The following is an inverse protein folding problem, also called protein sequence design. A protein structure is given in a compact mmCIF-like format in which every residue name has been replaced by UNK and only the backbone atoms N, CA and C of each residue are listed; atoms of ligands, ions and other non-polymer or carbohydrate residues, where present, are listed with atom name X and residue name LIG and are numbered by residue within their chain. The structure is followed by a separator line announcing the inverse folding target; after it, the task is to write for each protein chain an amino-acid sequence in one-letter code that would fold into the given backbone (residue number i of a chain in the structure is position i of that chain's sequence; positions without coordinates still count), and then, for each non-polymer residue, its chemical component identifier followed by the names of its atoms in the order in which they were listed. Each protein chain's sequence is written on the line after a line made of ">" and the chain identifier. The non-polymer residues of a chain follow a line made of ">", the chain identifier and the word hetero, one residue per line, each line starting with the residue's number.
data_IF_113338151670
#
_entry.id   IF_113338151670
#
_cell.length_a   1.000
_cell.length_b   1.000
_cell.length_c   1.000
_cell.angle_alpha   90.00
_cell.angle_beta   90.00
_cell.angle_gamma   90.00
#
_symmetry.space_group_name_H-M   'P 1'
#
loop_
_entity.id
_entity.type
_entity.pdbx_description
1 polymer ?
#
# COMPACT_ATOMS: atom_id res chain seq x y z
N UNK A 1 1.52 21.18 5.61
CA UNK A 1 1.35 20.08 4.82
C UNK A 1 2.32 19.12 5.20
N UNK A 2 1.65 17.42 5.78
CA UNK A 2 2.25 16.50 6.26
C UNK A 2 2.54 15.76 4.73
N UNK A 3 3.10 14.58 5.19
CA UNK A 3 2.75 13.17 4.05
C UNK A 3 2.58 12.28 5.29
N UNK A 4 1.30 11.31 4.40
CA UNK A 4 1.26 10.29 5.39
C UNK A 4 1.24 9.16 4.27
N UNK A 5 2.24 8.07 4.02
CA UNK A 5 2.77 6.95 3.46
C UNK A 5 1.62 5.66 4.15
N UNK A 6 0.81 5.00 3.16
CA UNK A 6 0.11 4.59 3.21
C UNK A 6 -0.42 2.81 2.22
N UNK A 7 0.18 2.16 2.72
CA UNK A 7 0.48 0.46 2.09
C UNK A 7 -0.25 -0.58 2.65
N UNK A 8 -0.38 -1.14 1.68
CA UNK A 8 -1.01 -2.96 2.38
C UNK A 8 0.14 -3.14 2.22
N UNK A 9 0.52 -4.65 3.25
CA UNK A 9 1.09 -5.39 3.74
C UNK A 9 0.59 -7.01 3.84
N UNK A 10 1.63 -8.17 3.27
CA UNK A 10 1.44 -9.35 3.59
C UNK A 10 2.13 -10.12 4.18
N UNK A 11 3.74 -9.88 4.13
CA UNK A 11 4.66 -10.51 4.33
C UNK A 11 6.22 -10.22 3.92
N UNK A 12 6.46 -9.25 3.21
CA UNK A 12 7.31 -8.18 2.90
C UNK A 12 8.54 -7.16 3.46
N UNK A 13 8.53 -8.12 4.51
CA UNK A 13 9.12 -6.98 5.28
C UNK A 13 10.17 -6.38 5.17
N UNK A 14 11.13 -7.05 4.51
CA UNK A 14 12.30 -6.27 3.26
C UNK A 14 11.99 -5.22 2.74
N UNK A 15 10.99 -5.31 1.95
CA UNK A 15 10.03 -4.22 0.84
C UNK A 15 9.80 -3.08 1.54
N UNK A 16 9.32 -3.35 3.01
CA UNK A 16 8.95 -2.32 3.92
C UNK A 16 9.77 -1.46 4.74
N UNK A 17 10.64 -2.52 4.88
CA UNK A 17 12.19 -1.53 5.43
C UNK A 17 12.83 -0.63 4.57
N UNK A 18 12.85 -1.15 3.38
CA UNK A 18 13.37 -0.69 1.84
C UNK A 18 12.34 1.06 2.07
N UNK A 19 10.97 0.64 1.85
CA UNK A 19 10.15 2.51 2.28
C UNK A 19 10.03 2.94 3.22
N UNK A 20 10.41 2.32 4.38
CA UNK A 20 10.19 2.89 5.55
C UNK A 20 11.92 4.25 5.49
N UNK A 21 13.05 3.26 5.60
CA UNK A 21 14.05 4.29 4.90
C UNK A 21 14.39 5.11 4.52
N UNK A 22 13.28 4.79 2.75
CA UNK A 22 13.84 5.69 1.61
C UNK A 22 13.02 7.22 1.93
N UNK A 23 11.66 6.94 2.74
CA UNK A 23 10.63 7.74 2.93
C UNK A 23 10.62 8.65 4.30
N UNK A 24 11.38 7.87 5.20
CA UNK A 24 10.93 8.46 6.95
C UNK A 24 11.33 9.78 6.82
N UNK A 25 12.44 10.59 5.94
CA UNK A 25 12.32 12.29 5.69
C UNK A 25 11.46 13.32 5.63
N UNK A 26 10.57 12.69 4.64
CA UNK A 26 9.35 13.48 4.06
C UNK A 26 8.32 12.81 4.69
N UNK A 27 7.66 11.76 5.32
CA UNK A 27 6.95 11.10 5.96
C UNK A 27 6.68 11.21 7.20
N UNK A 28 5.61 12.15 7.72
CA UNK A 28 4.87 11.58 8.72
C UNK A 28 3.99 10.74 9.72
N UNK A 29 3.60 10.14 8.91
CA UNK A 29 2.77 8.63 9.41
C UNK A 29 2.83 7.88 8.36
N UNK A 30 2.85 6.72 8.88
CA UNK A 30 2.83 5.27 8.14
C UNK A 30 1.73 4.79 8.38
N UNK A 31 0.72 4.37 7.77
CA UNK A 31 -0.01 3.36 7.36
C UNK A 31 -0.46 2.28 6.60
N UNK A 32 -0.13 1.12 7.36
CA UNK A 32 0.02 -0.34 7.21
C UNK A 32 -0.92 -1.07 7.76
N UNK A 33 -1.47 -1.61 6.38
CA UNK A 33 -2.63 -2.42 6.53
C UNK A 33 -2.52 -3.64 6.14
N UNK A 34 -2.89 -4.78 6.84
CA UNK A 34 -2.76 -6.08 6.59
C UNK A 34 -4.06 -7.21 6.99
N UNK A 35 -4.40 -7.54 5.85
CA UNK A 35 -5.56 -8.53 5.99
C UNK A 35 -5.49 -9.44 6.37
N UNK A 36 -6.37 -10.67 7.29
CA UNK A 36 -6.39 -11.75 7.85
C UNK A 36 -6.57 -12.91 6.80
N UNK A 37 -6.98 -12.50 5.75
CA UNK A 37 -7.71 -13.23 4.42
C UNK A 37 -6.73 -12.60 3.44
N UNK A 38 -5.72 -14.00 2.77
CA UNK A 38 -4.99 -13.60 1.11
C UNK A 38 -6.10 -13.39 -0.07
N UNK A 39 -5.75 -13.03 -1.04
CA UNK A 39 -6.11 -12.29 -1.94
C UNK A 39 -7.17 -13.85 -2.70
N UNK A 40 -6.86 -14.63 -2.81
CA UNK A 40 -7.48 -15.71 -2.38
C UNK A 40 -8.52 -16.29 -1.74
N UNK A 41 -8.54 -15.63 -0.68
CA UNK A 41 -9.67 -15.83 0.48
C UNK A 41 -9.12 -16.74 1.20
N UNK A 42 -8.18 -17.15 1.19
CA UNK A 42 -7.40 -18.25 2.50
C UNK A 42 -7.27 -17.22 3.93
N UNK A 43 -7.50 -18.00 4.67
CA UNK A 43 -7.23 -17.33 6.06
C UNK A 43 -5.78 -17.76 6.25
N UNK A 44 -4.95 -16.47 6.97
CA UNK A 44 -3.02 -16.74 6.79
C UNK A 44 -3.11 -15.79 8.12
N UNK A 45 -2.32 -16.28 9.13
CA UNK A 45 -1.60 -15.65 9.92
C UNK A 45 -1.26 -14.32 9.77
N UNK A 46 -1.46 -13.25 10.94
CA UNK A 46 -0.83 -11.56 10.46
C UNK A 46 0.60 -12.14 11.06
N UNK A 47 1.10 -11.45 9.74
CA UNK A 47 2.88 -11.09 9.86
C UNK A 47 3.73 -10.19 10.44
N UNK A 48 3.02 -9.12 9.84
CA UNK A 48 3.71 -7.50 10.40
C UNK A 48 4.03 -7.28 11.94
N UNK A 49 4.90 -7.26 12.61
CA UNK A 49 5.80 -7.13 13.58
C UNK A 49 6.59 -5.78 13.90
N UNK A 50 5.67 -4.93 14.85
CA UNK A 50 6.13 -3.88 14.62
C UNK A 50 7.48 -3.58 14.83
N UNK A 51 8.34 -4.66 15.80
CA UNK A 51 9.47 -4.44 16.49
C UNK A 51 10.77 -5.07 15.51
N UNK A 52 10.07 -5.33 14.42
CA UNK A 52 11.42 -5.72 13.14
C UNK A 52 11.85 -4.06 12.68
N UNK A 53 10.66 -3.04 12.91
CA UNK A 53 10.55 -1.81 12.75
C UNK A 53 10.65 -0.15 13.45
N UNK A 54 12.09 -0.76 14.57
CA UNK A 54 12.43 0.18 15.62
C UNK A 54 12.84 1.46 15.57
N UNK A 55 12.94 1.60 14.52
CA UNK A 55 13.42 2.89 14.22
C UNK A 55 11.67 4.09 13.68
N UNK A 56 10.92 3.18 13.09
CA UNK A 56 9.76 3.96 12.82
C UNK A 56 8.87 3.82 13.47
N UNK A 57 8.80 3.03 14.65
CA UNK A 57 7.87 2.49 15.54
C UNK A 57 6.68 3.87 15.64
N UNK A 58 7.24 5.26 15.80
CA UNK A 58 6.28 5.97 16.44
C UNK A 58 5.93 6.65 15.72
N UNK A 59 6.32 6.43 14.25
CA UNK A 59 5.61 6.59 12.99
C UNK A 59 4.05 6.00 12.32
N UNK A 60 4.39 4.31 12.76
CA UNK A 60 3.72 3.80 12.11
C UNK A 60 2.18 3.36 13.07
N UNK A 61 1.13 3.18 12.26
CA UNK A 61 -0.10 3.09 12.63
C UNK A 61 -0.29 1.48 11.30
N UNK A 62 -0.30 0.45 12.45
CA UNK A 62 -0.76 -0.84 11.88
C UNK A 62 -2.46 -1.14 11.98
N UNK A 63 -3.05 -1.65 11.12
CA UNK A 63 -4.38 -1.84 10.83
C UNK A 63 -4.80 -2.65 10.32
N UNK A 64 -5.66 -3.64 10.81
CA UNK A 64 -6.11 -5.20 10.73
C UNK A 64 -7.30 -5.04 9.92
N UNK A 65 -7.56 -6.07 8.75
CA UNK A 65 -8.74 -6.39 8.58
C UNK A 65 -9.18 -7.40 8.71
N UNK A 66 -10.19 -7.80 9.92
CA UNK A 66 -10.93 -9.08 10.30
C UNK A 66 -11.53 -9.56 9.44
N UNK A 67 -12.56 -9.23 8.63
CA UNK A 67 -13.61 -10.30 7.81
C UNK A 67 -13.32 -9.68 6.55
N UNK A 68 -14.45 -10.80 5.65
CA UNK A 68 -14.07 -10.52 4.59
C UNK A 68 -14.59 -9.62 4.11
N UNK A 69 -14.82 -9.01 2.49
CA UNK A 69 -15.71 -8.43 2.31
C UNK A 69 -16.85 -8.62 1.59
N UNK A 70 -17.77 -7.74 2.21
CA UNK A 70 -19.31 -7.89 1.27
C UNK A 70 -19.24 -8.20 -0.20
N UNK A 71 -20.03 -8.72 -0.28
CA UNK A 71 -20.42 -9.25 -1.69
C UNK A 71 -19.21 -10.60 -2.43
N UNK A 72 -18.89 -11.04 -1.52
CA UNK A 72 -18.26 -12.16 -1.73
C UNK A 72 -19.09 -12.87 -2.60
N UNK A 73 -18.53 -13.80 -3.81
CA UNK A 73 -19.52 -14.81 -4.31
C UNK A 73 -19.20 -15.75 -4.36
N UNK A 74 -20.25 -16.88 -3.84
CA UNK A 74 -19.31 -18.72 -3.48
C UNK A 74 -19.10 -19.28 -4.89
N UNK A 75 -18.35 -19.91 -5.23
CA UNK A 75 -17.63 -20.72 -6.06
C UNK A 75 -17.51 -22.08 -5.99
N UNK A 76 -18.83 -22.57 -6.27
CA UNK A 76 -18.67 -24.14 -6.24
C UNK A 76 -17.93 -24.92 -7.37
N UNK A 77 -17.90 -24.26 -8.60
CA UNK A 77 -17.43 -24.53 -9.83
C UNK A 77 -15.86 -24.57 -9.85
N UNK A 78 -15.19 -23.88 -8.98
CA UNK A 78 -13.90 -23.19 -9.35
C UNK A 78 -13.90 -22.65 -10.27
N UNK A 79 -14.45 -21.12 -10.54
CA UNK A 79 -14.34 -20.32 -11.67
C UNK A 79 -13.24 -19.56 -11.97
N UNK A 80 -12.80 -19.34 -12.22
CA UNK A 80 -11.45 -18.67 -12.39
C UNK A 80 -12.20 -16.79 -12.69
N UNK A 81 -13.29 -16.89 -13.14
CA UNK A 81 -13.64 -15.31 -13.45
C UNK A 81 -14.08 -15.03 -11.87
N UNK A 82 -15.35 -15.71 -11.02
CA UNK A 82 -15.38 -15.53 -9.55
C UNK A 82 -14.20 -15.44 -8.55
N UNK A 83 -13.27 -16.74 -8.63
CA UNK A 83 -12.00 -16.17 -8.31
C UNK A 83 -11.45 -14.80 -8.44
N UNK A 84 -11.21 -14.30 -9.57
CA UNK A 84 -10.83 -13.19 -9.79
C UNK A 84 -11.54 -11.67 -9.68
N UNK A 85 -13.24 -12.11 -9.24
CA UNK A 85 -13.80 -10.90 -8.94
C UNK A 85 -13.96 -10.66 -7.57
N UNK A 86 -13.41 -12.13 -6.51
CA UNK A 86 -13.84 -12.23 -5.24
C UNK A 86 -12.23 -11.50 -4.45
N UNK A 87 -11.27 -11.70 -5.94
CA UNK A 87 -9.44 -11.14 -4.99
C UNK A 87 -9.72 -9.67 -5.74
N UNK A 88 -10.52 -8.80 -6.65
CA UNK A 88 -10.51 -7.72 -6.64
C UNK A 88 -11.08 -7.02 -5.41
N UNK A 89 -12.32 -7.74 -5.09
CA UNK A 89 -12.95 -7.07 -3.64
C UNK A 89 -12.61 -7.12 -2.71
N UNK A 90 -11.33 -7.89 -2.10
CA UNK A 90 -10.51 -8.15 -1.04
C UNK A 90 -9.50 -7.03 -1.25
N UNK A 91 -9.06 -7.01 -2.76
CA UNK A 91 -7.97 -5.34 -2.71
C UNK A 91 -8.99 -4.82 -2.65
N UNK A 92 -9.79 -4.03 -2.94
CA UNK A 92 -10.35 -2.96 -2.80
C UNK A 92 -11.13 -2.94 -1.45
N UNK A 93 -11.01 -3.43 -0.44
CA UNK A 93 -11.55 -3.81 0.63
C UNK A 93 -10.23 -3.02 1.47
N UNK A 94 -8.54 -4.09 0.95
CA UNK A 94 -7.71 -3.38 1.76
C UNK A 94 -7.45 -1.80 1.78
N UNK A 95 -7.45 -1.34 0.40
CA UNK A 95 -7.28 -0.02 -0.15
C UNK A 95 -8.71 0.74 1.12
N UNK A 96 -9.44 0.94 0.84
CA UNK A 96 -10.99 1.45 0.96
C UNK A 96 -10.41 1.53 2.93
N UNK A 97 -10.35 0.51 3.46
CA UNK A 97 -10.12 0.13 5.30
C UNK A 97 -8.83 1.02 5.39
N UNK A 98 -8.07 1.51 4.85
CA UNK A 98 -6.84 2.85 5.09
C UNK A 98 -7.53 4.22 5.55
N UNK A 99 -9.26 4.48 4.61
CA UNK A 99 -9.84 5.82 5.10
C UNK A 99 -9.96 5.13 7.01
N UNK A 100 -10.10 4.05 7.03
CA UNK A 100 -10.23 4.25 8.84
C UNK A 100 -8.90 5.09 9.84
N UNK A 101 -7.79 4.81 8.96
CA UNK A 101 -6.32 6.13 9.50
C UNK A 101 -6.28 7.34 8.84
N UNK A 102 -7.03 7.52 8.74
CA UNK A 102 -7.17 9.38 8.25
C UNK A 102 -7.96 9.95 9.24
N UNK A 103 -7.84 10.09 10.42
CA UNK A 103 -9.03 10.45 10.72
C UNK A 103 -8.39 12.33 11.47
N UNK A 104 -7.09 11.96 11.51
CA UNK A 104 -6.03 13.30 11.41
C UNK A 104 -5.20 13.68 10.53
N UNK A 105 -5.94 13.86 9.43
CA UNK A 105 -5.46 14.04 8.61
C UNK A 105 -6.41 15.69 7.93
N UNK A 106 -5.44 16.09 7.56
CA UNK A 106 -6.22 17.88 7.28
C UNK A 106 -6.06 17.96 5.24
N UNK A 107 -7.44 18.65 5.01
CA UNK A 107 -7.36 19.21 3.56
C UNK A 107 -6.29 19.38 2.76
N UNK A 108 -5.23 20.09 3.52
CA UNK A 108 -3.63 20.34 3.24
C UNK A 108 -2.71 19.03 3.23
N UNK A 109 -2.96 18.35 3.67
CA UNK A 109 -2.19 16.99 3.76
C UNK A 109 -2.19 16.14 2.83
N UNK A 110 -1.25 15.64 2.40
CA UNK A 110 -0.65 14.63 0.82
C UNK A 110 -1.03 12.97 1.62
N UNK A 111 -1.77 12.67 0.89
CA UNK A 111 -2.33 11.08 1.08
C UNK A 111 -1.34 10.21 -0.04
N UNK A 112 -0.13 9.64 -0.01
CA UNK A 112 0.28 8.64 -0.57
C UNK A 112 -0.30 7.24 -0.39
N UNK A 113 -1.18 6.70 -1.91
CA UNK A 113 -2.00 5.38 -1.62
C UNK A 113 -0.75 4.15 -2.89
N UNK A 114 -0.55 3.92 -2.64
CA UNK A 114 0.24 2.50 -3.26
C UNK A 114 0.43 1.22 -3.09
N UNK A 115 0.87 0.16 -3.54
CA UNK A 115 1.66 -1.10 -3.12
C UNK A 115 3.12 -1.08 -2.89
N UNK A 116 3.17 -2.13 -1.84
CA UNK A 116 4.28 -2.16 -0.95
C UNK A 116 6.05 -1.84 -1.91
N UNK A 117 5.68 -2.27 -2.79
CA UNK A 117 6.95 -2.10 -3.54
C UNK A 117 6.60 -0.62 -4.69
N UNK A 118 6.28 -0.18 -4.77
CA UNK A 118 6.00 1.23 -5.39
C UNK A 118 6.40 2.21 -4.13
N UNK A 119 7.53 2.85 -4.41
CA UNK A 119 8.04 3.64 -3.81
C UNK A 119 8.05 4.56 -4.54
N UNK A 120 7.29 5.88 -4.21
CA UNK A 120 7.57 6.97 -4.56
C UNK A 120 9.00 7.72 -4.08
N UNK A 121 9.70 8.73 -5.30
CA UNK A 121 10.63 9.46 -5.09
C UNK A 121 10.13 10.80 -4.81
N UNK A 122 9.72 11.74 -3.46
CA UNK A 122 9.61 13.07 -3.06
C UNK A 122 10.60 13.91 -3.23
N UNK A 123 11.69 13.67 -3.50
CA UNK A 123 12.93 14.90 -3.91
C UNK A 123 12.39 15.53 -4.70
N UNK A 124 11.96 14.89 -6.07
CA UNK A 124 11.91 15.62 -7.21
C UNK A 124 10.58 16.84 -7.63
N UNK A 125 9.93 16.73 -6.14
CA UNK A 125 8.69 17.69 -6.50
C UNK A 125 8.44 18.45 -5.03
N UNK A 126 7.79 19.29 -5.48
CA UNK A 126 7.54 21.10 -4.79
C UNK A 126 5.54 20.72 -4.60
N UNK A 127 5.46 19.64 -3.81
CA UNK A 127 3.80 19.56 -3.89
C UNK A 127 3.60 20.53 -3.26
N UNK A 128 3.68 21.65 -2.36
CA UNK A 128 3.40 22.81 -1.66
C UNK A 128 2.52 23.64 -2.52
N UNK A 129 3.69 24.17 -3.55
CA UNK A 129 3.42 24.67 -4.19
C UNK A 129 2.41 24.42 -5.64
N UNK A 130 2.14 22.89 -5.63
CA UNK A 130 1.79 22.58 -7.13
C UNK A 130 0.28 23.31 -6.86
N UNK A 131 -0.62 23.48 -8.06
CA UNK A 131 -2.23 23.32 -8.04
C UNK A 131 -2.83 22.40 -8.31
N UNK A 132 -1.84 21.01 -8.38
CA UNK A 132 -2.80 20.01 -8.64
C UNK A 132 -3.03 19.05 -7.81
N UNK A 133 -4.18 18.32 -7.39
CA UNK A 133 -5.29 17.77 -6.28
C UNK A 133 -4.38 16.29 -6.37
N UNK A 134 -3.84 15.75 -7.80
CA UNK A 134 -3.90 13.78 -7.40
C UNK A 134 -2.07 14.13 -8.50
N UNK A 135 -1.74 13.33 -8.07
CA UNK A 135 -0.28 13.05 -8.89
C UNK A 135 -0.14 11.32 -8.74
N UNK A 136 0.39 11.18 -9.68
CA UNK A 136 1.30 9.62 -10.33
C UNK A 136 2.56 9.89 -10.69
N UNK A 137 3.23 8.67 -9.81
CA UNK A 137 4.37 8.78 -9.72
C UNK A 137 4.46 8.06 -10.74
N UNK A 138 5.48 8.19 -11.90
CA UNK A 138 5.96 7.56 -13.28
C UNK A 138 7.70 6.82 -12.16
N UNK A 139 7.34 5.44 -12.27
CA UNK A 139 8.33 4.65 -11.40
C UNK A 139 9.24 3.89 -12.85
N UNK A 140 10.68 3.57 -12.44
CA UNK A 140 11.44 2.40 -12.25
C UNK A 140 10.35 1.09 -12.50
N UNK A 141 10.66 0.21 -13.19
CA UNK A 141 9.94 -0.89 -13.38
C UNK A 141 11.32 -1.80 -13.44
N UNK A 142 11.30 -3.23 -12.13
CA UNK A 142 12.01 -3.79 -12.38
C UNK A 142 11.82 -5.37 -12.57
N UNK A 143 11.97 -6.30 -12.96
CA UNK A 143 11.22 -7.51 -13.45
C UNK A 143 12.20 -8.50 -12.79
N UNK A 144 11.27 -9.62 -11.51
CA UNK A 144 12.38 -10.44 -10.35
C UNK A 144 13.17 -9.88 -9.36
N UNK A 145 14.20 -9.14 -10.37
CA UNK A 145 15.54 -8.35 -9.18
C UNK A 145 15.88 -7.54 -9.80
N UNK A 146 16.12 -6.27 -9.07
CA UNK A 146 16.77 -5.00 -9.05
C UNK A 146 17.50 -4.46 -10.00
N UNK A 147 18.36 -5.65 -10.80
CA UNK A 147 19.41 -5.26 -11.67
C UNK A 147 18.42 -5.64 -13.32
N UNK A 148 17.26 -6.07 -13.57
CA UNK A 148 16.34 -6.50 -14.05
C UNK A 148 15.47 -5.33 -15.05
N UNK A 149 16.26 -4.10 -14.97
CA UNK A 149 15.17 -2.90 -15.36
C UNK A 149 14.30 -3.54 -16.65
N UNK A 150 12.79 -2.91 -17.41
CA UNK A 150 12.44 -2.66 -17.93
C UNK A 150 12.21 -1.81 -18.09
N UNK A 151 12.26 -1.23 -19.46
CA UNK A 151 12.28 0.44 -20.01
C UNK A 151 10.98 0.75 -20.88
N UNK A 152 10.37 -0.61 -21.45
CA UNK A 152 9.66 -0.62 -22.99
C UNK A 152 8.63 -0.12 -22.03
N UNK A 153 8.24 0.15 -21.01
CA UNK A 153 6.42 0.31 -20.46
C UNK A 153 6.51 0.77 -19.24
N UNK A 154 6.36 2.17 -19.24
CA UNK A 154 6.37 3.32 -17.78
C UNK A 154 5.72 2.38 -16.55
N UNK A 155 5.72 2.35 -15.60
CA UNK A 155 5.06 2.13 -14.62
C UNK A 155 4.41 2.67 -13.83
N UNK A 156 3.28 3.55 -13.47
CA UNK A 156 2.34 4.45 -12.92
C UNK A 156 2.00 3.75 -11.57
N UNK A 157 2.55 3.79 -10.59
CA UNK A 157 2.46 3.40 -9.09
C UNK A 157 1.30 4.60 -8.77
N UNK A 158 0.36 4.10 -8.69
CA UNK A 158 -1.23 4.64 -7.71
C UNK A 158 -2.60 3.77 -8.34
N UNK A 159 -3.07 3.30 -7.95
CA UNK A 159 -4.26 3.21 -7.99
C UNK A 159 -5.76 3.70 -7.22
#
# INVERSE_FOLDING_TARGET
>A
MKIIDCTTYYSEDLMLDVRFNILNDYVSKFIVVESKYSHSGKIKPLNFNINNFPKFKDKIQYMVIENEPQGIIPNNDNSASIKRMNSLLRIEQSYNFILNGLHDVSDNDLICLSDNDEIPNFESKDFKNSKNDIFIFKQLFFYYKFNLFYDLIPWYGTK
#
